data_IF_715096749846
#
_entry.id   IF_715096749846
#
_cell.length_a   1.000
_cell.length_b   1.000
_cell.length_c   1.000
_cell.angle_alpha   90.00
_cell.angle_beta   90.00
_cell.angle_gamma   90.00
#
_symmetry.space_group_name_H-M   'P 1'
#
loop_
_entity.id
_entity.type
_entity.pdbx_description
1 polymer ?
#
# COMPACT_ATOMS: atom_id res chain seq x y z
N UNK A 1 9.26 9.49 20.37
CA UNK A 1 10.00 9.21 18.38
C UNK A 1 8.52 8.77 17.79
N UNK A 2 8.35 10.14 17.05
CA UNK A 2 7.29 10.04 15.70
C UNK A 2 6.95 8.32 15.20
N UNK A 3 6.10 8.22 15.32
CA UNK A 3 5.70 6.70 14.57
C UNK A 3 6.13 6.80 12.73
N UNK A 4 6.60 5.85 12.39
CA UNK A 4 7.30 6.02 10.61
C UNK A 4 5.69 5.77 10.04
N UNK A 5 5.67 5.85 9.07
CA UNK A 5 4.34 5.45 7.33
C UNK A 5 4.53 3.99 7.87
N UNK A 6 5.69 3.16 8.07
CA UNK A 6 5.24 1.44 8.27
C UNK A 6 5.11 1.23 9.19
N UNK A 7 5.31 1.77 10.60
CA UNK A 7 4.23 1.40 11.53
C UNK A 7 3.21 1.91 11.49
N UNK A 8 2.73 3.01 11.35
CA UNK A 8 1.47 3.44 11.24
C UNK A 8 0.54 2.10 9.89
N UNK A 9 1.05 1.93 8.94
CA UNK A 9 0.29 0.76 8.20
C UNK A 9 0.85 -0.47 8.70
N UNK A 10 1.76 -0.92 9.38
CA UNK A 10 1.55 -2.29 10.34
C UNK A 10 0.17 -2.09 11.66
N UNK A 11 0.18 -1.24 12.08
CA UNK A 11 -1.10 -0.89 13.37
C UNK A 11 -2.04 -0.98 12.15
N UNK A 12 -2.67 -0.50 11.03
CA UNK A 12 -3.77 -0.35 10.22
C UNK A 12 -4.04 -1.70 9.95
N UNK A 13 -3.11 -2.51 9.30
CA UNK A 13 -2.92 -3.94 8.90
C UNK A 13 -3.82 -4.75 10.12
N UNK A 14 -2.60 -4.74 11.25
CA UNK A 14 -3.45 -5.47 12.66
C UNK A 14 -4.56 -5.05 13.03
N UNK A 15 -5.21 -4.09 12.87
CA UNK A 15 -6.69 -3.25 13.09
C UNK A 15 -7.67 -4.04 12.00
N UNK A 16 -7.45 -4.00 10.92
CA UNK A 16 -7.80 -4.43 9.86
C UNK A 16 -8.26 -6.01 10.00
N UNK A 17 -6.94 -6.83 10.33
CA UNK A 17 -7.41 -8.27 10.47
C UNK A 17 -7.89 -8.73 12.09
N UNK A 18 -8.08 -8.06 12.63
CA UNK A 18 -8.63 -8.21 14.12
C UNK A 18 -10.32 -7.44 13.76
N UNK A 19 -10.46 -6.79 12.84
CA UNK A 19 -11.72 -6.66 12.70
C UNK A 19 -12.52 -7.51 11.48
N UNK A 20 -11.41 -8.80 11.30
CA UNK A 20 -12.31 -9.76 10.03
C UNK A 20 -12.69 -8.97 8.75
N UNK A 21 -12.00 -7.64 8.30
CA UNK A 21 -12.57 -7.64 6.97
C UNK A 21 -11.68 -8.06 5.87
N UNK A 22 -11.92 -7.96 4.87
CA UNK A 22 -11.21 -8.16 3.36
C UNK A 22 -10.27 -6.80 3.08
N UNK A 23 -9.20 -6.96 3.50
CA UNK A 23 -8.24 -6.06 2.52
C UNK A 23 -6.69 -7.02 2.20
N UNK A 24 -6.25 -5.69 1.06
CA UNK A 24 -4.97 -5.76 0.88
C UNK A 24 -3.69 -4.88 0.95
N UNK A 25 -3.13 -5.23 0.95
CA UNK A 25 -1.42 -4.01 0.72
C UNK A 25 -1.25 -4.07 -0.92
N UNK A 26 -1.78 -2.77 -1.10
CA UNK A 26 -1.11 -2.52 -2.73
C UNK A 26 0.47 -1.98 -2.79
N UNK A 27 1.62 -3.23 -2.86
CA UNK A 27 2.77 -2.85 -2.49
C UNK A 27 2.83 -2.14 -4.34
N UNK A 28 2.91 -0.37 -3.69
CA UNK A 28 4.01 0.35 -4.75
C UNK A 28 5.15 -0.40 -4.89
N UNK A 29 6.08 -0.72 -5.82
CA UNK A 29 7.29 -1.13 -5.97
C UNK A 29 7.79 -1.37 -7.50
N UNK A 30 8.62 -1.89 -7.68
CA UNK A 30 9.43 -2.58 -8.98
C UNK A 30 10.24 -3.44 -8.84
N UNK A 31 10.29 -4.42 -10.04
CA UNK A 31 10.99 -5.54 -9.88
C UNK A 31 11.76 -5.19 -10.92
N UNK A 32 13.13 -4.93 -11.38
CA UNK A 32 14.17 -4.80 -12.02
C UNK A 32 14.91 -6.52 -12.15
N UNK A 33 14.28 -7.08 -13.44
CA UNK A 33 14.42 -8.14 -14.15
C UNK A 33 15.32 -8.45 -15.22
N UNK A 34 15.87 -9.61 -15.37
CA UNK A 34 16.41 -10.28 -17.33
C UNK A 34 15.94 -10.66 -17.28
N UNK A 35 15.21 -10.58 -18.44
CA UNK A 35 14.66 -12.03 -19.74
C UNK A 35 15.40 -11.75 -20.95
N UNK A 36 16.06 -13.02 -21.29
CA UNK A 36 16.48 -13.04 -22.57
C UNK A 36 17.87 -11.82 -22.86
N UNK A 37 18.56 -11.76 -21.58
CA UNK A 37 19.64 -10.54 -21.85
C UNK A 37 18.87 -9.27 -22.19
N UNK A 38 17.94 -8.95 -21.66
CA UNK A 38 17.42 -7.58 -21.64
C UNK A 38 16.52 -7.26 -20.46
N UNK A 39 17.17 -6.03 -19.71
CA UNK A 39 16.87 -5.59 -18.51
C UNK A 39 15.23 -5.16 -18.49
N UNK A 40 14.04 -5.57 -17.92
CA UNK A 40 12.91 -4.57 -17.45
C UNK A 40 12.56 -4.57 -16.34
N UNK A 41 11.83 -3.56 -16.16
CA UNK A 41 11.83 -2.99 -15.07
C UNK A 41 9.79 -3.24 -14.85
N UNK A 42 9.44 -3.52 -13.97
CA UNK A 42 8.29 -4.24 -13.84
C UNK A 42 7.31 -3.60 -12.28
N UNK A 43 6.86 -2.46 -12.71
CA UNK A 43 6.40 -1.37 -11.63
C UNK A 43 5.01 -2.44 -11.34
N UNK A 44 4.98 -2.68 -10.04
CA UNK A 44 3.41 -3.17 -9.13
C UNK A 44 2.78 -1.86 -8.67
N UNK A 45 1.26 -2.32 -9.16
CA UNK A 45 0.22 -1.16 -9.04
C UNK A 45 0.42 0.09 -9.67
N UNK A 46 -0.50 0.62 -9.98
CA UNK A 46 -0.56 1.93 -10.46
C UNK A 46 0.02 3.17 -9.70
N UNK A 47 0.33 3.81 -10.59
CA UNK A 47 1.66 5.00 -9.61
C UNK A 47 -0.06 5.99 -9.09
N UNK A 48 0.32 6.46 -7.99
CA UNK A 48 -1.18 6.85 -7.27
C UNK A 48 -2.21 6.19 -6.36
N UNK A 49 -2.17 4.97 -6.52
CA UNK A 49 -2.99 3.88 -5.77
C UNK A 49 -2.73 4.11 -4.74
N UNK A 50 -3.87 3.82 -3.73
CA UNK A 50 -3.63 3.78 -2.31
C UNK A 50 -2.86 2.41 -1.72
N UNK A 51 -2.06 3.01 -0.73
CA UNK A 51 -1.17 1.74 -0.37
C UNK A 51 -2.35 0.76 0.29
N UNK A 52 -3.37 0.54 0.63
CA UNK A 52 -4.10 -0.42 1.15
C UNK A 52 -5.56 0.08 0.87
N UNK A 53 -6.59 -1.11 0.14
CA UNK A 53 -7.87 -1.30 -0.43
C UNK A 53 -8.25 -2.19 1.04
N UNK A 54 -9.71 -1.94 1.14
CA UNK A 54 -10.52 -2.46 1.96
C UNK A 54 -11.88 -2.69 1.57
N UNK A 55 -12.47 -3.72 1.29
CA UNK A 55 -14.58 -4.07 1.29
C UNK A 55 -14.70 -4.13 2.43
N UNK A 56 -15.68 -3.65 2.83
CA UNK A 56 -16.52 -3.26 3.57
C UNK A 56 -17.82 -2.84 2.74
N UNK A 57 -18.97 -3.48 3.11
CA UNK A 57 -20.62 -2.80 2.97
C UNK A 57 -21.06 -3.28 1.60
N UNK A 58 -19.83 -3.68 0.93
CA UNK A 58 -20.47 -3.69 -0.63
C UNK A 58 -19.23 -2.93 -1.41
N UNK A 59 -18.72 -2.03 -0.28
CA UNK A 59 -17.58 -0.65 -1.05
C UNK A 59 -15.75 -1.31 -1.09
N UNK A 60 -15.24 -0.62 -1.68
CA UNK A 60 -13.92 -0.66 -1.78
C UNK A 60 -13.35 0.47 -1.76
N UNK A 61 -13.17 0.89 -0.37
CA UNK A 61 -12.14 2.04 0.47
C UNK A 61 -10.65 2.13 -0.01
N UNK A 62 -9.72 2.87 -0.58
CA UNK A 62 -9.07 3.32 -0.45
C UNK A 62 -7.96 4.08 0.75
N UNK A 63 -6.87 3.39 1.09
CA UNK A 63 -6.34 4.51 2.47
C UNK A 63 -4.80 4.49 1.94
N UNK A 64 -4.83 6.28 1.82
CA UNK A 64 -3.02 6.23 1.73
C UNK A 64 -2.84 6.36 2.97
N UNK A 65 -1.19 6.43 3.33
CA UNK A 65 -0.88 6.26 4.78
C UNK A 65 -0.06 7.25 4.31
N UNK A 66 0.30 8.32 5.68
CA UNK A 66 0.94 9.65 5.53
C UNK A 66 1.39 9.14 7.36
N UNK A 67 2.73 9.96 7.50
CA UNK A 67 2.84 10.16 8.89
C UNK A 67 2.21 11.53 9.20
N UNK A 68 1.70 12.24 10.20
CA UNK A 68 1.52 13.51 10.76
C UNK A 68 2.06 14.58 10.40
N UNK A 69 3.73 14.68 9.56
CA UNK A 69 4.41 15.45 8.77
C UNK A 69 4.50 14.95 7.51
N UNK A 70 3.82 13.87 6.49
CA UNK A 70 3.81 13.24 5.63
C UNK A 70 2.96 13.97 4.37
N UNK A 71 2.92 14.35 3.42
CA UNK A 71 2.38 15.40 2.64
C UNK A 71 1.80 14.44 1.43
N UNK A 72 0.48 14.43 1.15
CA UNK A 72 0.14 13.56 -0.36
C UNK A 72 0.43 14.10 -1.42
N UNK A 73 0.91 13.27 -2.44
CA UNK A 73 1.47 14.25 -3.80
C UNK A 73 0.43 13.94 -4.66
N UNK A 74 0.11 14.45 -5.80
CA UNK A 74 -0.78 14.25 -7.08
C UNK A 74 -0.24 13.22 -7.98
#
# INVERSE_FOLDING_TARGET
MDATEAQIQKSILDYLALRSVLFWRNNTGAYNTEYKGKKRFIRFGFKGSPDIFVVKEGKIYGIEIKTEKGTQND
#
